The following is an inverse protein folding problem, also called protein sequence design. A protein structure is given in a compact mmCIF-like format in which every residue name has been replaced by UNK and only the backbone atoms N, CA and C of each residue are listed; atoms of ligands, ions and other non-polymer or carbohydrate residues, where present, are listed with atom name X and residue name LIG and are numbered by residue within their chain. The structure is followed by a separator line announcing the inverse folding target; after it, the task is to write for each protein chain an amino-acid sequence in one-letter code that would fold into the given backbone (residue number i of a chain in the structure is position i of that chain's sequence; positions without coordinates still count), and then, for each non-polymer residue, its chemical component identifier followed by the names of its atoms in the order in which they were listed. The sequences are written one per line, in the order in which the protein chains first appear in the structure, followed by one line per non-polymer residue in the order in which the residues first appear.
data_IF_281898830015
#
_entry.id   IF_281898830015
#
_cell.length_a   1.000
_cell.length_b   1.000
_cell.length_c   1.000
_cell.angle_alpha   90.00
_cell.angle_beta   90.00
_cell.angle_gamma   90.00
#
_symmetry.space_group_name_H-M   'P 1'
#
loop_
_entity.id
_entity.type
_entity.pdbx_description
1 polymer ?
#
# COMPACT_ATOMS: atom_id res chain seq x y z
N UNK A 1 -36.48 -54.04 -29.00
CA UNK A 1 -36.43 -52.20 -29.29
C UNK A 1 -36.73 -51.85 -28.32
N UNK A 2 -35.51 -50.42 -28.32
CA UNK A 2 -34.63 -50.06 -29.20
C UNK A 2 -33.73 -49.38 -28.08
N UNK A 3 -32.20 -49.51 -27.84
CA UNK A 3 -31.55 -48.90 -27.56
C UNK A 3 -31.53 -47.50 -28.20
N UNK A 4 -31.09 -46.43 -27.88
CA UNK A 4 -30.24 -45.14 -28.81
C UNK A 4 -29.35 -45.00 -27.80
N UNK A 5 -28.10 -45.12 -28.12
CA UNK A 5 -26.74 -44.24 -27.06
C UNK A 5 -26.65 -43.28 -27.96
N UNK A 6 -25.24 -42.49 -27.40
CA UNK A 6 -24.50 -41.16 -28.10
C UNK A 6 -23.29 -41.29 -27.09
N UNK A 7 -22.80 -41.51 -27.87
CA UNK A 7 -20.95 -41.50 -27.62
C UNK A 7 -20.94 -39.96 -27.51
N UNK A 8 -19.83 -39.33 -27.22
CA UNK A 8 -18.52 -39.62 -27.03
C UNK A 8 -17.95 -38.10 -27.00
N UNK A 9 -16.74 -37.74 -25.88
CA UNK A 9 -15.85 -37.39 -26.23
C UNK A 9 -15.19 -37.53 -24.91
N UNK A 10 -14.28 -37.68 -24.47
CA UNK A 10 -12.85 -38.25 -23.48
C UNK A 10 -11.84 -37.73 -24.29
N UNK A 11 -11.20 -36.76 -23.71
CA UNK A 11 -9.77 -36.13 -24.45
C UNK A 11 -8.63 -36.68 -23.40
N UNK A 12 -8.01 -38.21 -24.35
CA UNK A 12 -6.87 -38.20 -23.51
C UNK A 12 -5.46 -38.21 -23.69
N UNK A 13 -5.00 -37.39 -22.67
CA UNK A 13 -3.68 -36.87 -22.94
C UNK A 13 -2.87 -38.17 -22.47
N UNK A 14 -1.76 -38.53 -23.53
CA UNK A 14 -1.03 -39.03 -23.36
C UNK A 14 0.56 -38.14 -23.47
N UNK A 15 0.97 -38.59 -22.16
CA UNK A 15 2.63 -38.94 -22.09
C UNK A 15 3.68 -37.86 -22.61
N UNK A 16 4.56 -37.19 -21.61
CA UNK A 16 5.46 -37.46 -21.68
C UNK A 16 6.69 -37.10 -20.51
N UNK A 17 8.01 -38.08 -20.84
CA UNK A 17 8.10 -38.82 -19.16
C UNK A 17 9.22 -38.43 -18.12
N UNK A 18 8.90 -38.17 -16.86
CA UNK A 18 10.09 -38.07 -15.83
C UNK A 18 11.54 -37.86 -16.07
N UNK A 19 12.18 -36.85 -16.11
CA UNK A 19 13.61 -36.74 -16.22
C UNK A 19 14.52 -37.04 -14.85
N UNK A 20 14.85 -38.27 -14.56
CA UNK A 20 15.39 -39.01 -13.61
C UNK A 20 16.49 -38.15 -13.07
N UNK A 21 17.09 -37.85 -11.88
CA UNK A 21 17.87 -37.71 -11.13
C UNK A 21 19.07 -38.24 -11.23
N UNK A 22 20.57 -38.57 -11.50
CA UNK A 22 21.47 -38.80 -11.41
C UNK A 22 21.90 -38.90 -9.85
N UNK A 23 21.89 -40.41 -9.18
CA UNK A 23 22.74 -40.49 -8.05
C UNK A 23 23.86 -40.53 -8.50
N UNK A 24 25.08 -40.33 -7.08
CA UNK A 24 26.44 -40.02 -7.40
C UNK A 24 27.40 -39.24 -6.89
N UNK A 25 27.74 -38.50 -6.15
CA UNK A 25 28.50 -38.25 -5.54
C UNK A 25 28.71 -37.93 -4.33
N UNK A 26 29.66 -38.88 -3.87
CA UNK A 26 30.61 -39.06 -2.56
C UNK A 26 31.51 -38.27 -2.37
N UNK A 27 31.77 -37.37 -1.41
CA UNK A 27 33.20 -36.98 -0.95
C UNK A 27 33.29 -35.34 -1.47
N UNK A 28 33.43 -34.06 0.19
CA UNK A 28 34.49 -33.90 0.15
C UNK A 28 33.65 -32.94 0.94
N UNK A 29 34.45 -32.44 2.44
CA UNK A 29 34.31 -31.84 3.76
C UNK A 29 34.83 -30.44 2.93
N UNK A 30 33.83 -28.95 2.90
CA UNK A 30 34.59 -27.47 2.73
C UNK A 30 34.29 -26.77 4.18
N UNK A 31 34.44 -26.20 4.98
CA UNK A 31 34.31 -25.38 6.20
C UNK A 31 33.12 -24.47 5.51
N UNK A 32 32.57 -23.94 5.82
CA UNK A 32 31.94 -22.42 4.98
C UNK A 32 32.19 -21.34 6.03
N UNK A 33 33.10 -20.56 5.75
CA UNK A 33 33.31 -19.23 6.26
C UNK A 33 32.10 -18.28 5.72
N UNK A 34 31.77 -17.83 6.64
CA UNK A 34 30.33 -16.44 6.51
C UNK A 34 31.30 -15.42 5.33
N UNK A 35 30.82 -15.41 4.27
CA UNK A 35 30.82 -14.10 3.38
C UNK A 35 30.07 -12.76 4.24
N UNK A 36 31.36 -12.01 4.31
CA UNK A 36 31.01 -11.00 4.61
C UNK A 36 30.72 -9.93 3.16
N UNK A 37 29.27 -9.64 3.27
CA UNK A 37 28.99 -8.33 2.14
C UNK A 37 28.24 -7.31 3.33
N UNK A 38 28.80 -6.85 3.96
CA UNK A 38 28.46 -5.66 4.36
C UNK A 38 29.38 -3.75 3.87
N UNK A 39 29.09 -4.20 2.74
CA UNK A 39 30.16 -2.72 1.96
C UNK A 39 29.09 -2.25 0.41
N UNK A 40 27.61 -1.56 0.74
CA UNK A 40 27.22 -0.84 -0.10
C UNK A 40 26.24 -0.19 0.48
N UNK A 41 26.57 0.83 1.01
CA UNK A 41 25.47 2.02 1.44
C UNK A 41 26.65 3.29 1.57
N UNK A 42 28.06 2.74 1.54
CA UNK A 42 28.58 4.48 1.94
C UNK A 42 29.42 4.56 0.24
N UNK A 43 29.21 6.03 0.04
CA UNK A 43 29.61 6.67 -1.28
C UNK A 43 28.56 7.04 -2.61
N UNK A 44 27.46 8.18 -1.83
CA UNK A 44 26.75 9.19 -2.58
C UNK A 44 26.67 10.19 -2.25
N UNK A 45 27.43 11.13 -2.11
CA UNK A 45 27.11 12.15 -1.80
C UNK A 45 28.50 12.64 -1.59
N UNK A 46 28.87 13.50 -2.73
CA UNK A 46 30.41 14.50 -2.95
C UNK A 46 29.77 15.23 -3.94
N UNK A 47 29.34 16.26 -3.85
CA UNK A 47 29.09 17.92 -4.62
C UNK A 47 27.84 18.73 -3.82
N UNK A 48 28.93 19.11 -2.97
CA UNK A 48 27.56 20.86 -2.26
C UNK A 48 26.73 21.12 -3.07
N UNK A 49 25.75 21.78 -2.19
CA UNK A 49 25.32 23.34 -2.72
C UNK A 49 24.13 23.40 -1.68
N UNK A 50 25.06 23.66 -0.09
CA UNK A 50 23.44 24.32 0.99
C UNK A 50 23.32 25.82 -0.01
N UNK A 51 22.08 25.52 -0.44
CA UNK A 51 21.32 26.74 -0.66
C UNK A 51 20.43 27.55 0.36
N UNK A 52 21.44 28.13 1.90
CA UNK A 52 19.67 28.67 2.77
C UNK A 52 18.43 29.43 2.43
N UNK A 53 17.93 28.88 1.67
CA UNK A 53 16.70 29.76 1.40
C UNK A 53 15.20 30.02 2.73
N UNK A 54 15.11 31.37 2.86
CA UNK A 54 13.90 31.89 3.75
C UNK A 54 12.97 31.13 3.84
N UNK A 55 11.97 30.90 4.81
CA UNK A 55 10.44 30.13 5.11
C UNK A 55 9.97 31.31 3.85
N UNK A 56 9.84 32.36 3.38
CA UNK A 56 9.39 33.38 2.69
C UNK A 56 9.60 32.81 1.33
N UNK A 57 10.76 32.47 0.67
CA UNK A 57 10.87 31.55 -0.55
C UNK A 57 10.92 30.29 -0.76
N UNK A 58 10.31 29.61 0.44
CA UNK A 58 10.09 28.38 -0.35
C UNK A 58 8.62 28.08 -0.17
N UNK A 59 7.58 29.42 0.45
CA UNK A 59 6.61 29.86 -0.19
C UNK A 59 6.11 30.18 -1.14
N UNK A 60 6.95 31.45 -1.65
CA UNK A 60 7.20 32.16 -2.67
C UNK A 60 7.19 30.85 -4.21
N UNK A 61 8.42 30.05 -3.85
CA UNK A 61 8.73 28.99 -5.11
C UNK A 61 7.47 28.16 -5.43
N UNK A 62 6.74 27.73 -4.13
CA UNK A 62 5.41 27.04 -4.14
C UNK A 62 4.38 28.04 -4.62
N UNK A 63 4.40 29.36 -4.75
CA UNK A 63 3.77 30.11 -4.97
C UNK A 63 4.23 31.16 -5.94
N UNK A 64 4.74 30.60 -7.11
CA UNK A 64 5.42 31.16 -8.39
C UNK A 64 4.33 31.63 -9.00
N UNK A 65 4.00 32.66 -8.90
CA UNK A 65 2.93 33.58 -9.62
C UNK A 65 3.31 33.26 -11.36
N UNK A 66 1.94 32.85 -11.83
CA UNK A 66 1.48 33.06 -12.93
C UNK A 66 1.63 32.23 -13.92
N UNK A 67 1.56 30.56 -13.14
CA UNK A 67 2.02 29.49 -13.96
C UNK A 67 0.76 28.67 -13.60
N UNK A 68 -0.46 28.18 -14.24
CA UNK A 68 -1.36 27.15 -14.98
C UNK A 68 -1.78 26.72 -13.02
N UNK A 69 -3.00 26.98 -12.87
CA UNK A 69 -3.30 25.94 -11.82
C UNK A 69 -3.00 24.83 -11.52
N UNK A 70 -1.82 24.03 -10.47
CA UNK A 70 -1.29 22.99 -10.29
C UNK A 70 -2.40 21.88 -10.88
N UNK A 71 -1.82 21.30 -12.09
CA UNK A 71 -2.83 20.09 -12.13
C UNK A 71 -3.37 18.98 -11.43
N UNK A 72 -3.97 19.22 -9.82
CA UNK A 72 -4.43 18.38 -9.24
C UNK A 72 -5.11 17.31 -9.59
N UNK A 73 -4.99 15.95 -9.46
CA UNK A 73 -6.21 14.81 -9.76
C UNK A 73 -7.14 15.50 -8.76
N UNK A 74 -8.11 15.07 -9.66
CA UNK A 74 -9.78 15.28 -8.72
C UNK A 74 -10.03 13.84 -7.91
N UNK A 75 -10.62 13.91 -6.87
CA UNK A 75 -10.92 13.00 -6.15
C UNK A 75 -12.17 13.06 -6.44
N UNK A 76 -13.23 11.72 -6.92
CA UNK A 76 -14.61 12.08 -6.67
C UNK A 76 -14.74 10.90 -5.15
N UNK A 77 -15.61 11.10 -4.18
CA UNK A 77 -15.89 10.12 -3.08
C UNK A 77 -17.18 9.69 -3.57
N UNK A 78 -17.50 8.50 -2.85
CA UNK A 78 -18.78 7.59 -2.70
C UNK A 78 -20.30 8.25 -2.65
N UNK A 79 -21.41 8.24 -3.09
CA UNK A 79 -22.26 9.26 -2.72
C UNK A 79 -22.75 8.35 -1.50
N UNK A 80 -22.13 7.24 -0.93
CA UNK A 80 -22.83 6.70 0.24
C UNK A 80 -21.53 6.28 0.69
N UNK A 81 -21.43 7.23 2.27
CA UNK A 81 -20.05 7.07 2.64
C UNK A 81 -19.32 5.70 3.53
N UNK A 82 -17.79 6.04 2.63
CA UNK A 82 -17.04 4.69 2.83
C UNK A 82 -16.41 4.76 4.73
N UNK A 83 -16.62 3.85 5.09
CA UNK A 83 -15.74 3.96 6.85
C UNK A 83 -14.55 2.80 6.36
N UNK A 84 -13.02 3.00 6.37
CA UNK A 84 -12.28 1.89 6.46
C UNK A 84 -11.86 1.83 8.09
N UNK A 85 -11.63 0.71 8.37
CA UNK A 85 -11.13 0.31 9.67
C UNK A 85 -9.66 0.01 9.86
N UNK A 86 -9.08 0.11 10.22
CA UNK A 86 -7.51 -0.20 10.92
C UNK A 86 -7.51 -1.72 11.14
N UNK A 87 -6.65 -1.96 11.41
CA UNK A 87 -6.06 -3.84 11.82
C UNK A 87 -6.30 -3.51 13.06
N UNK A 88 -5.76 -2.54 13.95
CA UNK A 88 -5.93 -2.31 15.04
C UNK A 88 -7.77 -2.06 15.86
N UNK A 89 -8.74 -1.43 14.89
CA UNK A 89 -9.84 -1.66 15.02
C UNK A 89 -10.88 -3.22 14.81
N UNK A 90 -10.48 -3.64 13.89
CA UNK A 90 -10.78 -4.94 13.62
C UNK A 90 -10.34 -6.02 14.60
N UNK A 91 -9.20 -5.83 14.92
CA UNK A 91 -8.44 -6.74 16.66
C UNK A 91 -9.67 -6.39 17.47
N UNK A 92 -9.57 -5.22 17.82
CA UNK A 92 -10.78 -4.86 19.24
C UNK A 92 -12.06 -5.55 18.74
N UNK A 93 -12.44 -4.88 18.15
CA UNK A 93 -14.19 -5.51 17.40
C UNK A 93 -14.09 -7.27 17.94
N UNK A 94 -13.02 -7.84 17.20
CA UNK A 94 -13.44 -9.34 17.18
C UNK A 94 -12.78 -9.47 18.68
N UNK A 95 -11.77 -8.84 19.54
CA UNK A 95 -11.82 -9.55 20.56
C UNK A 95 -13.07 -9.34 21.60
N UNK A 96 -14.00 -8.06 21.50
CA UNK A 96 -15.33 -7.69 22.19
C UNK A 96 -16.06 -8.71 21.64
N UNK A 97 -16.32 -9.64 20.47
CA UNK A 97 -17.15 -10.03 19.72
C UNK A 97 -17.07 -12.07 20.58
N UNK A 98 -15.63 -12.17 20.76
CA UNK A 98 -15.50 -13.34 20.88
C UNK A 98 -15.32 -13.28 22.47
N UNK A 99 -15.72 -12.24 23.20
CA UNK A 99 -15.31 -12.48 25.12
C UNK A 99 -14.15 -12.51 25.10
N UNK A 100 -12.79 -12.37 24.41
CA UNK A 100 -11.67 -12.42 24.70
C UNK A 100 -11.13 -11.07 25.43
N UNK A 101 -12.12 -9.61 24.86
CA UNK A 101 -12.04 -8.47 25.85
C UNK A 101 -13.55 -8.25 26.02
N UNK A 102 -13.43 -6.87 27.28
CA UNK A 102 -14.97 -6.22 27.12
C UNK A 102 -14.69 -4.66 26.92
N UNK A 103 -15.06 -4.15 25.65
CA UNK A 103 -14.78 -2.79 25.21
C UNK A 103 -16.46 -2.64 25.07
N UNK A 104 -17.57 -2.11 25.28
CA UNK A 104 -18.65 -1.11 25.05
C UNK A 104 -18.23 -0.60 24.06
N UNK A 105 -17.37 0.57 23.96
CA UNK A 105 -17.22 1.57 23.22
C UNK A 105 -16.92 0.47 20.86
N UNK A 106 -16.17 -0.96 21.53
CA UNK A 106 -16.42 -1.31 20.45
C UNK A 106 -17.25 -1.86 19.94
N UNK A 107 -17.76 -2.93 21.24
CA UNK A 107 -19.27 -3.38 20.76
C UNK A 107 -20.15 -2.03 20.19
N UNK A 108 -20.71 -0.99 20.47
CA UNK A 108 -21.47 -0.33 20.10
C UNK A 108 -20.86 0.04 18.63
N UNK A 109 -19.62 0.49 18.24
CA UNK A 109 -18.82 0.58 17.03
C UNK A 109 -19.07 -0.22 16.01
N UNK A 110 -19.79 -1.57 16.54
CA UNK A 110 -19.45 -2.78 15.52
C UNK A 110 -21.17 -2.63 15.06
N UNK A 111 -21.86 -2.48 16.21
CA UNK A 111 -23.83 -2.48 15.88
C UNK A 111 -23.69 -1.36 14.91
N UNK A 112 -23.07 -0.21 15.46
CA UNK A 112 -23.78 0.59 14.54
C UNK A 112 -23.18 0.79 12.76
N UNK A 113 -21.79 0.32 12.86
CA UNK A 113 -21.55 -0.21 11.33
C UNK A 113 -22.52 -1.01 10.86
N UNK A 114 -22.83 -1.93 11.62
CA UNK A 114 -23.74 -3.37 10.97
C UNK A 114 -24.78 -2.92 10.79
N UNK A 115 -25.36 -1.88 11.56
CA UNK A 115 -26.60 -1.20 11.64
C UNK A 115 -26.88 -0.03 9.98
N UNK A 116 -25.89 0.55 9.80
CA UNK A 116 -25.66 1.57 8.75
C UNK A 116 -25.58 0.92 7.13
N UNK A 117 -24.47 -0.41 7.54
CA UNK A 117 -24.23 -1.06 6.05
C UNK A 117 -25.52 -2.08 5.88
N UNK A 118 -26.38 -2.73 6.75
CA UNK A 118 -27.61 -3.48 6.36
C UNK A 118 -28.09 -2.34 5.81
N UNK A 119 -28.42 -1.00 5.96
CA UNK A 119 -30.05 -0.14 6.02
C UNK A 119 -29.34 0.85 4.71
N UNK A 120 -27.69 0.40 3.32
CA UNK A 120 -27.57 0.50 2.89
C UNK A 120 -26.90 2.11 2.69
N UNK A 121 -26.58 2.64 4.07
CA UNK A 121 -26.42 4.38 4.36
C UNK A 121 -24.80 4.00 5.26
N UNK A 122 -23.98 3.23 4.35
CA UNK A 122 -22.59 3.24 4.94
C UNK A 122 -22.27 2.03 4.09
N UNK A 123 -20.89 1.88 3.55
CA UNK A 123 -19.68 1.09 3.17
C UNK A 123 -18.91 0.99 3.85
N UNK A 124 -18.70 -0.02 4.46
CA UNK A 124 -17.39 -0.75 5.36
C UNK A 124 -16.50 -1.91 4.89
N UNK A 125 -15.85 -1.66 3.90
CA UNK A 125 -15.17 -3.09 2.98
C UNK A 125 -13.90 -3.37 4.01
N UNK A 126 -13.77 -4.45 3.48
CA UNK A 126 -12.70 -5.03 3.76
C UNK A 126 -11.25 -4.72 3.14
N UNK A 127 -9.73 -4.20 3.75
CA UNK A 127 -8.88 -3.98 3.30
C UNK A 127 -8.03 -5.15 3.53
N UNK A 128 -6.58 -5.27 2.93
CA UNK A 128 -5.47 -5.77 3.14
C UNK A 128 -4.84 -5.54 4.61
N UNK A 129 -5.66 -6.43 5.43
CA UNK A 129 -4.80 -6.43 6.91
C UNK A 129 -4.75 -8.13 7.21
N UNK A 130 -4.31 -9.22 6.49
CA UNK A 130 -4.58 -10.77 6.37
C UNK A 130 -2.26 -10.68 6.80
N UNK A 131 -1.85 -9.66 6.53
CA UNK A 131 -0.52 -9.41 6.44
C UNK A 131 -0.04 -9.22 8.60
N UNK A 132 -0.89 -8.39 8.96
CA UNK A 132 -1.34 -8.05 9.92
C UNK A 132 -1.48 -8.88 11.39
N UNK A 133 -2.54 -9.34 11.28
CA UNK A 133 -3.56 -10.07 12.13
C UNK A 133 -2.89 -11.42 12.48
N UNK A 134 -2.19 -11.36 13.63
CA UNK A 134 -1.67 -12.74 14.54
C UNK A 134 -2.80 -13.51 15.08
N UNK A 135 -4.20 -13.00 15.24
CA UNK A 135 -5.32 -14.29 15.38
C UNK A 135 -5.47 -15.08 14.74
N UNK A 136 -6.30 -15.91 15.09
CA UNK A 136 -7.39 -16.79 14.08
C UNK A 136 -7.78 -15.97 12.68
N UNK A 137 -6.82 -15.63 11.86
CA UNK A 137 -7.24 -14.75 10.68
C UNK A 137 -9.19 -15.37 10.06
N UNK A 138 -8.98 -16.69 10.32
CA UNK A 138 -10.66 -16.81 9.71
C UNK A 138 -11.63 -16.41 10.85
N UNK A 139 -11.35 -16.58 11.81
CA UNK A 139 -12.23 -16.23 12.74
C UNK A 139 -12.27 -14.65 12.66
N UNK A 140 -10.80 -13.74 12.89
CA UNK A 140 -11.37 -12.32 12.50
C UNK A 140 -11.79 -12.15 11.27
N UNK A 141 -11.98 -12.62 10.05
CA UNK A 141 -12.32 -12.49 8.92
C UNK A 141 -13.92 -13.05 9.14
N UNK A 142 -14.56 -14.02 9.62
CA UNK A 142 -15.79 -14.42 9.79
C UNK A 142 -16.58 -13.28 10.72
N UNK A 143 -15.98 -12.79 11.68
CA UNK A 143 -16.58 -12.02 12.79
C UNK A 143 -16.58 -10.27 11.52
N UNK A 144 -15.81 -9.60 10.86
CA UNK A 144 -15.65 -8.56 9.97
C UNK A 144 -16.99 -9.01 9.40
N UNK A 145 -16.97 -9.83 8.61
CA UNK A 145 -17.93 -9.91 7.09
C UNK A 145 -18.74 -9.70 7.78
N UNK A 146 -19.39 -9.78 8.15
CA UNK A 146 -20.86 -9.46 8.84
C UNK A 146 -21.13 -7.75 8.62
N UNK A 147 -19.69 -7.00 8.84
CA UNK A 147 -19.85 -5.27 8.65
C UNK A 147 -19.38 -4.83 6.96
N UNK A 148 -18.61 -6.21 6.70
CA UNK A 148 -18.51 -5.53 5.04
C UNK A 148 -19.68 -6.15 3.97
N UNK A 149 -20.42 -7.07 4.39
CA UNK A 149 -21.13 -7.83 2.58
C UNK A 149 -20.19 -8.75 2.19
N UNK A 150 -19.13 -8.72 2.34
CA UNK A 150 -18.28 -9.14 1.26
C UNK A 150 -17.60 -8.49 0.29
N UNK A 151 -17.76 -6.70 0.36
CA UNK A 151 -16.99 -5.77 -0.34
C UNK A 151 -15.37 -5.93 0.02
N UNK A 152 -14.88 -5.59 -1.29
CA UNK A 152 -13.45 -5.59 -0.20
C UNK A 152 -12.78 -4.34 -1.33
N UNK A 153 -11.73 -4.09 -0.79
CA UNK A 153 -10.99 -2.71 -1.66
C UNK A 153 -10.01 -3.49 -2.58
N UNK A 154 -9.68 -3.50 -3.84
CA UNK A 154 -8.28 -4.08 -4.19
C UNK A 154 -7.00 -3.77 -3.42
N UNK A 155 -5.86 -5.46 -3.92
CA UNK A 155 -4.89 -4.83 -3.14
C UNK A 155 -4.09 -3.59 -3.24
N UNK A 156 -3.42 -3.59 -1.87
CA UNK A 156 -2.75 -2.05 -2.27
C UNK A 156 -2.15 -1.70 -3.49
N UNK A 157 -1.19 -2.75 -3.83
CA UNK A 157 -0.55 -2.38 -5.23
C UNK A 157 -1.52 -1.64 -6.36
N UNK A 158 -2.22 -2.65 -6.54
CA UNK A 158 -3.53 -2.59 -7.57
C UNK A 158 -4.17 -0.92 -7.59
N UNK A 159 -4.15 -0.62 -6.47
CA UNK A 159 -4.86 0.55 -6.32
C UNK A 159 -3.82 1.88 -6.45
N UNK A 160 -2.75 1.34 -6.30
CA UNK A 160 -1.55 2.62 -6.36
C UNK A 160 -1.02 2.51 -7.80
N UNK A 161 -1.31 1.26 -8.53
CA UNK A 161 -0.37 1.06 -10.11
C UNK A 161 -2.05 1.89 -10.85
N UNK A 162 -2.99 1.76 -10.37
CA UNK A 162 -4.33 2.56 -10.75
C UNK A 162 -4.35 4.61 -10.81
N UNK A 163 -3.47 4.45 -9.52
CA UNK A 163 -3.00 5.98 -9.60
C UNK A 163 -2.16 5.97 -10.53
N UNK A 164 -1.02 5.54 -10.50
CA UNK A 164 0.57 5.77 -11.60
C UNK A 164 -0.27 6.06 -12.99
N UNK A 165 -0.89 4.77 -13.53
CA UNK A 165 -1.44 4.91 -14.72
C UNK A 165 -2.36 5.77 -14.90
N UNK A 166 -3.29 6.95 -14.19
CA UNK A 166 -3.92 7.74 -14.40
C UNK A 166 -2.87 9.37 -14.25
N UNK A 167 -1.89 9.28 -13.40
CA UNK A 167 -0.92 10.09 -13.74
C UNK A 167 -0.19 10.12 -15.00
N UNK A 168 0.05 8.95 -15.48
CA UNK A 168 1.10 9.33 -16.53
C UNK A 168 0.30 9.33 -17.83
N UNK A 169 -1.28 9.34 -18.08
CA UNK A 169 -2.52 9.73 -18.62
C UNK A 169 -2.38 10.90 -18.49
N UNK A 170 -2.41 11.70 -17.54
CA UNK A 170 -2.30 13.17 -17.23
C UNK A 170 -1.22 14.10 -17.65
N UNK A 171 -0.04 13.61 -17.16
CA UNK A 171 1.57 14.13 -17.84
C UNK A 171 1.29 13.71 -19.56
N UNK A 172 1.22 12.47 -20.12
CA UNK A 172 1.52 12.54 -21.50
C UNK A 172 0.46 13.32 -22.80
N UNK A 173 -0.94 13.50 -21.88
CA UNK A 173 -2.28 14.15 -22.80
C UNK A 173 -2.51 15.32 -22.00
N UNK A 174 -2.19 16.23 -21.12
CA UNK A 174 -2.48 16.88 -20.31
C UNK A 174 -3.84 17.01 -20.11
N UNK A 175 -4.63 15.83 -19.83
CA UNK A 175 -5.98 15.63 -19.40
C UNK A 175 -6.42 15.09 -18.19
N UNK A 176 -6.86 16.20 -17.36
CA UNK A 176 -7.02 15.55 -15.93
C UNK A 176 -7.70 14.87 -15.91
N UNK A 177 -7.37 13.62 -15.32
CA UNK A 177 -8.53 12.19 -14.68
C UNK A 177 -8.86 12.30 -13.58
N UNK A 178 -9.52 11.74 -13.69
CA UNK A 178 -10.36 11.56 -12.01
C UNK A 178 -10.37 10.39 -11.43
N UNK A 179 -9.98 9.96 -10.24
CA UNK A 179 -9.86 9.41 -9.48
C UNK A 179 -11.13 9.44 -8.80
N UNK A 180 -11.64 8.12 -8.95
CA UNK A 180 -13.05 7.94 -8.00
C UNK A 180 -13.15 6.75 -7.58
N UNK A 181 -14.00 6.56 -6.43
CA UNK A 181 -13.91 5.89 -5.16
C UNK A 181 -13.90 4.35 -5.98
N UNK A 182 -14.55 4.13 -7.08
CA UNK A 182 -14.51 2.83 -8.17
C UNK A 182 -13.00 2.19 -8.32
N UNK A 183 -11.90 3.22 -8.05
CA UNK A 183 -10.60 3.23 -8.28
C UNK A 183 -10.09 1.58 -7.42
N UNK A 184 -10.49 2.11 -6.23
CA UNK A 184 -10.62 1.20 -4.79
C UNK A 184 -11.11 -0.15 -4.67
N UNK A 185 -11.98 -0.43 -5.64
CA UNK A 185 -12.91 -1.65 -5.60
C UNK A 185 -12.57 -2.56 -6.73
N UNK A 186 -12.64 -3.70 -6.67
CA UNK A 186 -12.98 -4.80 -7.61
C UNK A 186 -14.10 -4.87 -8.51
N UNK A 187 -15.00 -4.39 -8.05
CA UNK A 187 -16.54 -4.48 -8.54
C UNK A 187 -17.07 -2.93 -7.54
N UNK A 188 -18.18 -2.19 -8.11
CA UNK A 188 -18.82 -0.70 -7.71
C UNK A 188 -19.33 -1.45 -6.66
N UNK A 189 -19.12 -0.98 -5.44
CA UNK A 189 -19.18 -1.28 -4.13
C UNK A 189 -20.81 -0.82 -3.84
N UNK A 190 -21.41 0.28 -4.86
CA UNK A 190 -23.27 0.61 -4.69
C UNK A 190 -23.89 0.03 -5.68
N UNK A 191 -23.09 -0.96 -6.23
CA UNK A 191 -24.26 -2.33 -6.64
C UNK A 191 -23.96 -3.55 -5.95
N UNK A 192 -22.38 -3.63 -5.28
CA UNK A 192 -22.31 -4.68 -4.00
C UNK A 192 -23.80 -5.06 -2.76
N UNK A 193 -23.17 -3.62 -2.10
CA UNK A 193 -24.59 -3.37 -1.47
C UNK A 193 -25.90 -3.23 -1.65
N UNK A 194 -26.30 -3.21 -2.82
CA UNK A 194 -28.00 -3.38 -3.01
C UNK A 194 -28.22 -5.07 -3.54
N UNK A 195 -27.42 -5.68 -3.36
CA UNK A 195 -27.04 -6.95 -3.38
C UNK A 195 -27.94 -8.18 -2.05
N UNK A 196 -28.96 -8.12 -2.68
CA UNK A 196 -29.62 -10.00 -1.37
C UNK A 196 -28.96 -10.79 -1.49
N UNK A 197 -27.77 -11.24 -1.01
CA UNK A 197 -27.58 -11.86 -1.09
C UNK A 197 -27.57 -13.13 0.38
N UNK A 198 -28.21 -14.70 0.38
CA UNK A 198 -28.07 -14.85 1.49
C UNK A 198 -26.99 -15.38 2.35
N UNK A 199 -25.80 -15.47 1.42
CA UNK A 199 -24.69 -15.68 2.14
C UNK A 199 -23.80 -15.07 1.60
N UNK A 200 -22.02 -14.87 2.30
CA UNK A 200 -21.43 -14.27 1.87
C UNK A 200 -19.97 -15.35 2.14
N UNK A 201 -19.53 -15.67 1.18
CA UNK A 201 -18.26 -16.99 0.79
C UNK A 201 -17.14 -15.94 0.98
N UNK A 202 -16.36 -16.49 1.52
CA UNK A 202 -14.59 -15.94 1.96
C UNK A 202 -14.33 -17.09 1.85
N UNK A 203 -12.95 -16.94 1.35
CA UNK A 203 -11.82 -17.92 1.36
C UNK A 203 -10.40 -17.29 1.91
N UNK A 204 -10.53 -17.82 2.83
CA UNK A 204 -9.33 -17.45 3.84
C UNK A 204 -8.55 -18.29 4.02
N UNK A 205 -7.10 -18.10 3.04
CA UNK A 205 -5.54 -19.17 3.35
C UNK A 205 -4.95 -18.77 4.01
N UNK A 206 -5.08 -19.98 5.57
CA UNK A 206 -4.05 -20.07 6.52
C UNK A 206 -2.66 -19.99 6.37
N UNK A 207 -1.90 -18.99 6.45
CA UNK A 207 -0.38 -19.32 6.32
C UNK A 207 0.13 -20.24 7.21
N UNK A 208 0.93 -21.21 6.82
CA UNK A 208 1.85 -21.84 7.20
C UNK A 208 2.63 -21.39 8.07
N UNK A 209 2.79 -22.13 9.81
CA UNK A 209 3.66 -21.82 10.54
C UNK A 209 5.37 -21.02 10.30
N UNK A 210 5.58 -21.90 8.67
CA UNK A 210 6.87 -21.56 7.91
C UNK A 210 6.60 -19.95 7.60
N UNK A 211 5.78 -19.92 6.84
CA UNK A 211 5.25 -18.46 6.54
C UNK A 211 5.19 -17.59 7.22
N UNK A 212 4.43 -17.97 8.39
CA UNK A 212 4.22 -16.49 9.99
C UNK A 212 5.63 -16.11 10.40
N UNK A 213 6.57 -17.55 10.25
CA UNK A 213 7.62 -17.52 10.95
C UNK A 213 8.62 -16.41 9.87
N UNK A 214 8.93 -17.07 8.71
CA UNK A 214 9.27 -15.82 7.40
C UNK A 214 8.81 -14.47 7.41
N UNK A 215 7.88 -14.06 7.76
CA UNK A 215 7.01 -12.68 7.92
C UNK A 215 7.77 -12.12 8.88
N UNK A 216 7.69 -12.93 9.93
CA UNK A 216 7.95 -12.21 11.25
C UNK A 216 9.84 -11.95 10.95
N UNK A 217 10.46 -12.66 10.67
CA UNK A 217 12.35 -12.48 10.51
C UNK A 217 11.98 -11.31 9.41
N UNK A 218 11.64 -11.64 8.31
CA UNK A 218 11.53 -10.42 7.23
C UNK A 218 11.10 -9.10 7.55
N UNK A 219 10.23 -9.20 8.78
CA UNK A 219 9.61 -7.69 9.23
C UNK A 219 10.52 -6.73 10.56
N UNK A 220 11.68 -8.30 11.14
CA UNK A 220 12.65 -7.64 11.90
C UNK A 220 13.74 -7.09 11.58
N UNK A 221 14.25 -7.48 10.14
CA UNK A 221 15.31 -7.00 9.43
C UNK A 221 14.59 -5.89 8.66
N UNK A 222 13.44 -5.45 8.19
CA UNK A 222 13.33 -4.37 7.70
C UNK A 222 13.44 -3.42 8.75
N UNK A 223 12.58 -3.33 10.23
CA UNK A 223 12.82 -2.49 11.36
C UNK A 223 13.92 -2.57 11.77
N UNK A 224 14.67 -3.61 11.54
CA UNK A 224 16.16 -3.34 12.12
C UNK A 224 17.02 -2.17 11.09
N UNK A 225 16.90 -2.12 9.94
CA UNK A 225 17.58 -1.30 8.38
C UNK A 225 16.42 -0.04 8.37
N UNK A 226 14.99 -0.21 9.03
CA UNK A 226 14.91 1.44 8.57
C UNK A 226 14.94 2.47 10.23
N UNK A 227 15.32 1.33 11.21
CA UNK A 227 15.73 2.09 12.70
C UNK A 227 17.29 2.61 12.39
N UNK A 228 18.05 1.98 11.92
CA UNK A 228 19.73 2.60 11.29
C UNK A 228 19.46 3.43 10.53
N UNK A 229 18.55 3.30 9.63
CA UNK A 229 18.65 4.57 8.56
C UNK A 229 17.77 5.89 8.91
N UNK A 230 17.28 6.13 10.05
CA UNK A 230 16.40 6.98 11.26
C UNK A 230 17.78 7.23 12.21
N UNK A 231 18.34 6.48 12.37
CA UNK A 231 19.62 6.90 13.32
C UNK A 231 20.77 7.43 12.39
N UNK A 232 21.16 6.98 11.34
CA UNK A 232 22.49 7.41 10.81
C UNK A 232 22.19 8.61 9.79
N UNK A 233 21.06 9.32 9.46
CA UNK A 233 20.89 9.82 8.19
C UNK A 233 19.86 11.06 8.53
N UNK A 234 19.06 10.83 9.21
CA UNK A 234 17.43 11.42 9.37
C UNK A 234 17.67 12.08 10.75
N UNK A 235 18.72 12.24 11.87
CA UNK A 235 18.93 13.20 12.72
C UNK A 235 18.99 14.82 12.51
N UNK A 236 19.55 15.13 11.22
CA UNK A 236 20.15 16.42 11.42
C UNK A 236 19.25 17.16 10.12
N UNK A 237 17.94 16.52 9.57
CA UNK A 237 16.65 17.38 8.50
C UNK A 237 16.01 17.60 9.13
N UNK A 238 15.29 19.25 8.66
CA UNK A 238 14.36 19.35 8.90
C UNK A 238 13.16 18.35 7.60
N UNK A 239 11.85 18.91 8.28
CA UNK A 239 11.20 17.80 7.76
C UNK A 239 10.79 18.43 6.44
N UNK A 240 10.84 19.47 5.51
CA UNK A 240 10.67 19.84 3.98
C UNK A 240 12.00 19.01 3.72
N UNK A 241 12.86 18.78 3.82
CA UNK A 241 14.19 18.32 3.20
C UNK A 241 13.70 17.02 3.28
N UNK A 242 13.23 16.22 4.34
CA UNK A 242 12.86 14.85 4.18
C UNK A 242 12.02 14.55 3.58
N UNK A 243 10.95 15.09 3.09
CA UNK A 243 9.73 15.64 2.47
C UNK A 243 10.21 15.27 1.03
N UNK A 244 10.93 16.27 0.53
CA UNK A 244 11.58 16.05 -0.47
C UNK A 244 12.54 14.78 -0.93
N UNK A 245 12.90 14.13 0.02
CA UNK A 245 13.85 13.04 -0.39
C UNK A 245 12.80 11.95 -0.31
N UNK A 246 11.52 11.72 0.33
CA UNK A 246 10.87 10.73 -0.09
C UNK A 246 10.19 10.98 -0.87
N UNK A 247 9.50 12.41 -1.72
CA UNK A 247 8.81 12.40 -2.99
C UNK A 247 9.92 11.68 -4.11
N UNK A 248 11.11 12.26 -4.00
CA UNK A 248 11.97 11.27 -4.90
C UNK A 248 12.58 9.94 -4.81
N UNK A 249 12.14 9.49 -3.63
CA UNK A 249 12.31 7.82 -3.61
C UNK A 249 12.12 7.05 -4.34
N UNK A 250 11.26 6.92 -4.93
CA UNK A 250 10.33 5.80 -6.18
C UNK A 250 11.42 6.61 -7.25
N UNK A 251 12.09 7.60 -7.85
CA UNK A 251 12.91 7.94 -8.58
C UNK A 251 14.37 7.23 -8.22
N UNK A 252 14.76 7.38 -7.34
CA UNK A 252 16.24 7.09 -6.87
C UNK A 252 16.47 5.67 -6.76
N UNK A 253 15.04 4.90 -5.94
CA UNK A 253 14.95 3.83 -6.34
C UNK A 253 14.93 3.16 -7.62
N UNK A 254 13.98 3.25 -8.80
CA UNK A 254 13.72 2.72 -9.84
C UNK A 254 15.57 3.15 -10.80
N UNK A 255 16.14 3.85 -10.85
CA UNK A 255 17.25 4.60 -11.43
C UNK A 255 18.30 3.44 -10.81
N UNK A 256 17.92 3.32 -9.32
CA UNK A 256 19.18 2.08 -8.34
C UNK A 256 18.90 0.86 -9.32
N UNK A 257 17.92 0.31 -9.52
CA UNK A 257 17.10 -0.95 -10.11
C UNK A 257 17.92 -0.90 -11.46
N UNK A 258 17.34 -0.06 -12.15
CA UNK A 258 18.42 0.36 -13.82
C UNK A 258 19.58 0.40 -13.77
N UNK A 259 20.43 0.71 -12.89
CA UNK A 259 21.54 0.80 -13.05
C UNK A 259 22.24 -0.56 -12.91
N UNK A 260 21.59 -1.73 -11.57
CA UNK A 260 21.67 -3.16 -11.21
C UNK A 260 21.75 -3.54 -12.33
N UNK A 261 20.89 -3.48 -13.28
CA UNK A 261 19.80 -4.22 -14.28
C UNK A 261 21.15 -4.02 -15.30
N UNK A 262 21.57 -3.02 -15.51
CA UNK A 262 22.80 -2.76 -16.76
C UNK A 262 24.07 -3.32 -16.17
N UNK A 263 24.58 -3.30 -15.44
CA UNK A 263 25.80 -3.61 -14.32
C UNK A 263 25.34 -4.69 -14.69
N UNK A 264 24.86 -5.61 -13.88
CA UNK A 264 24.85 -7.66 -14.39
C UNK A 264 24.37 -7.70 -15.51
N UNK A 265 23.55 -7.73 -16.33
CA UNK A 265 23.55 -7.78 -17.69
C UNK A 265 25.11 -7.67 -18.59
N UNK A 266 25.56 -6.34 -18.40
CA UNK A 266 27.13 -6.31 -18.96
C UNK A 266 28.11 -6.99 -18.73
N UNK A 267 28.14 -7.74 -17.44
CA UNK A 267 28.78 -8.55 -16.40
C UNK A 267 28.25 -9.62 -16.71
N UNK A 268 27.46 -10.34 -17.04
CA UNK A 268 26.87 -11.61 -17.35
C UNK A 268 26.81 -12.34 -15.61
N UNK A 269 26.42 -11.33 -14.89
CA UNK A 269 26.19 -11.60 -13.36
C UNK A 269 24.88 -12.38 -12.90
N UNK A 270 24.49 -13.30 -12.77
CA UNK A 270 23.12 -13.57 -12.02
C UNK A 270 22.46 -12.69 -11.08
N UNK A 271 20.82 -12.51 -11.71
CA UNK A 271 20.01 -12.15 -10.82
C UNK A 271 19.51 -12.97 -9.77
N UNK A 272 19.58 -12.11 -8.21
CA UNK A 272 18.42 -12.46 -7.39
C UNK A 272 16.93 -12.61 -7.28
N UNK A 273 16.19 -13.95 -7.05
CA UNK A 273 14.77 -13.52 -7.25
C UNK A 273 14.27 -11.75 -6.40
N UNK A 274 14.94 -11.60 -5.21
CA UNK A 274 15.12 -9.77 -5.17
C UNK A 274 14.70 -9.22 -6.23
N UNK A 275 16.09 -9.11 -7.14
CA UNK A 275 16.17 -8.24 -7.66
C UNK A 275 15.46 -8.48 -8.83
N UNK A 276 15.06 -9.59 -9.47
CA UNK A 276 14.36 -9.87 -10.73
C UNK A 276 12.68 -9.21 -10.61
N UNK A 277 12.40 -9.67 -9.29
CA UNK A 277 10.75 -8.68 -8.70
C UNK A 277 11.11 -7.24 -8.62
N UNK A 278 11.87 -6.39 -8.04
CA UNK A 278 12.16 -5.16 -8.51
C UNK A 278 12.78 -4.51 -9.33
N UNK A 279 13.12 -5.17 -10.58
CA UNK A 279 13.44 -5.23 -12.23
C UNK A 279 11.62 -5.05 -12.59
N UNK A 280 10.82 -6.36 -12.55
CA UNK A 280 9.51 -6.33 -13.03
C UNK A 280 8.69 -4.91 -12.32
N UNK A 281 8.44 -4.83 -11.13
CA UNK A 281 7.63 -4.39 -10.27
C UNK A 281 7.78 -2.49 -10.67
N UNK A 282 9.55 -2.09 -10.85
CA UNK A 282 9.86 -0.80 -11.18
C UNK A 282 10.13 -0.05 -12.40
N UNK A 283 10.72 -1.29 -13.13
CA UNK A 283 11.03 -0.75 -14.73
C UNK A 283 9.89 -1.96 -15.25
N UNK A 284 9.56 -3.08 -15.53
CA UNK A 284 8.69 -3.63 -16.53
C UNK A 284 7.88 -3.62 -16.94
N UNK A 285 6.84 -3.59 -15.63
CA UNK A 285 5.52 -3.45 -15.71
C UNK A 285 5.21 -1.58 -16.31
N UNK A 286 5.55 -0.79 -14.98
CA UNK A 286 5.37 0.86 -15.56
C UNK A 286 5.79 1.02 -16.87
N UNK A 287 6.94 0.39 -17.73
CA UNK A 287 7.56 1.25 -19.03
C UNK A 287 6.74 0.07 -19.77
N UNK A 288 5.69 -0.85 -19.82
CA UNK A 288 4.78 -1.37 -20.37
C UNK A 288 3.76 -0.58 -20.57
N UNK A 289 3.29 0.16 -19.13
CA UNK A 289 2.35 1.06 -19.59
C UNK A 289 2.39 2.30 -20.13
N UNK A 290 3.99 2.88 -19.72
CA UNK A 290 4.48 4.20 -20.53
C UNK A 290 4.55 4.22 -22.16
N UNK A 291 4.98 2.65 -22.75
CA UNK A 291 5.02 2.87 -24.04
C UNK A 291 3.61 2.71 -24.69
N UNK A 292 2.72 2.58 -23.97
CA UNK A 292 1.14 2.70 -24.94
C UNK A 292 0.87 3.92 -25.18
N UNK A 293 1.51 5.18 -24.59
CA UNK A 293 0.96 6.44 -24.83
C UNK A 293 2.40 7.32 -25.56
N UNK A 294 2.76 6.17 -26.46
CA UNK A 294 4.33 7.51 -27.43
C UNK A 294 4.70 8.02 -26.79
N UNK A 295 5.79 7.85 -25.49
CA UNK A 295 6.34 8.64 -24.68
C UNK A 295 8.08 8.23 -24.93
N UNK A 296 9.11 8.99 -24.45
CA UNK A 296 10.12 8.62 -24.76
C UNK A 296 10.93 7.84 -24.12
N UNK A 297 10.30 6.14 -24.16
CA UNK A 297 11.36 5.62 -23.26
C UNK A 297 11.33 5.61 -21.90
N UNK A 298 12.28 5.00 -21.22
CA UNK A 298 12.85 5.03 -20.31
C UNK A 298 13.17 6.66 -19.59
N UNK A 299 14.28 7.23 -20.36
CA UNK A 299 14.46 8.66 -19.93
C UNK A 299 13.40 9.41 -19.56
N UNK A 300 12.12 9.15 -20.37
CA UNK A 300 10.80 9.78 -20.14
C UNK A 300 9.97 9.46 -19.11
N UNK A 301 9.78 8.06 -18.70
CA UNK A 301 9.57 7.58 -17.23
C UNK A 301 10.21 8.25 -16.41
N UNK A 302 11.75 8.03 -16.35
CA UNK A 302 12.57 8.87 -15.51
C UNK A 302 12.05 10.29 -15.41
N UNK A 303 11.97 11.14 -16.04
CA UNK A 303 11.22 12.27 -16.11
C UNK A 303 9.80 12.24 -15.36
N UNK A 304 9.09 12.09 -15.47
CA UNK A 304 7.65 11.90 -14.90
C UNK A 304 7.90 11.39 -13.53
N UNK A 305 8.66 10.69 -13.13
CA UNK A 305 8.80 10.09 -11.54
C UNK A 305 9.24 11.51 -11.10
N UNK A 306 10.11 12.24 -11.52
CA UNK A 306 10.10 13.67 -11.33
C UNK A 306 9.10 14.79 -11.12
N UNK A 307 8.30 15.07 -11.77
CA UNK A 307 7.08 15.50 -12.25
C UNK A 307 6.20 15.84 -11.05
N UNK A 308 5.63 16.93 -11.18
CA UNK A 308 4.45 17.33 -10.22
C UNK A 308 3.36 16.33 -10.39
N UNK A 309 2.82 16.07 -11.58
CA UNK A 309 1.68 14.60 -11.60
C UNK A 309 2.27 13.72 -10.79
N UNK A 310 3.36 13.00 -10.78
CA UNK A 310 3.69 12.08 -9.98
C UNK A 310 3.48 12.43 -8.57
N UNK A 311 4.53 13.68 -7.86
CA UNK A 311 4.07 13.71 -6.77
C UNK A 311 3.26 14.29 -6.00
N UNK A 312 2.08 14.51 -6.76
CA UNK A 312 0.64 15.27 -6.29
C UNK A 312 -0.44 13.72 -6.51
N UNK A 313 0.19 12.74 -6.73
CA UNK A 313 -0.59 11.29 -6.71
C UNK A 313 -0.81 11.14 -5.44
N UNK A 314 -2.02 10.98 -4.77
CA UNK A 314 -2.17 10.76 -3.13
C UNK A 314 -1.83 9.70 -2.47
N UNK A 315 -1.17 8.57 -2.93
CA UNK A 315 -0.36 7.39 -2.78
C UNK A 315 0.81 7.85 -2.00
N UNK A 316 1.28 8.82 -3.22
CA UNK A 316 2.90 9.18 -3.27
C UNK A 316 2.78 10.47 -2.13
N UNK A 317 1.91 11.30 -2.44
CA UNK A 317 1.92 12.43 -1.28
C UNK A 317 1.54 11.97 0.05
N UNK A 318 0.61 11.38 0.36
CA UNK A 318 0.47 10.87 1.77
C UNK A 318 1.79 9.91 2.14
N UNK A 319 2.20 9.13 1.68
CA UNK A 319 3.13 8.26 1.93
C UNK A 319 4.74 8.79 2.21
N UNK A 320 5.13 10.24 1.25
CA UNK A 320 5.74 11.06 1.42
C UNK A 320 6.04 11.92 2.82
N UNK A 321 5.02 12.43 3.31
CA UNK A 321 4.80 13.15 4.53
C UNK A 321 4.46 12.46 5.88
N UNK A 322 3.47 11.40 5.40
CA UNK A 322 3.54 10.25 6.70
C UNK A 322 4.91 9.60 7.06
N UNK A 323 5.69 9.21 6.05
CA UNK A 323 6.90 8.95 6.18
C UNK A 323 8.15 9.89 6.44
N UNK A 324 7.94 11.18 5.87
CA UNK A 324 8.91 12.19 6.24
C UNK A 324 8.62 12.72 7.88
N UNK A 325 7.52 12.60 8.28
CA UNK A 325 6.64 13.03 9.73
C UNK A 325 7.61 11.85 10.68
N UNK A 326 7.70 10.82 10.24
CA UNK A 326 8.10 9.62 11.16
C UNK A 326 9.74 9.77 11.39
N UNK A 327 10.25 10.30 10.17
CA UNK A 327 11.65 10.16 10.58
C UNK A 327 11.74 11.59 11.32
N UNK A 328 11.31 12.30 11.16
CA UNK A 328 11.54 13.47 11.50
C UNK A 328 10.95 13.85 13.18
N UNK A 329 10.08 13.02 13.53
CA UNK A 329 9.65 13.33 14.20
C UNK A 329 10.41 12.67 15.60
N UNK A 330 10.50 13.44 17.03
CA UNK A 330 11.37 13.03 18.00
C UNK A 330 11.21 11.88 18.77
N UNK A 331 10.58 11.34 18.34
CA UNK A 331 9.93 9.74 18.68
C UNK A 331 11.09 9.12 18.54
N UNK A 332 11.81 7.93 19.18
CA UNK A 332 13.37 7.45 19.36
C UNK A 332 13.28 6.45 18.14
N UNK A 333 12.34 5.70 18.62
CA UNK A 333 12.33 4.13 18.15
C UNK A 333 10.85 4.26 16.27
N UNK A 334 11.16 3.75 15.53
CA UNK A 334 10.09 3.49 15.02
C UNK A 334 9.76 2.03 15.40
N UNK A 335 8.14 1.76 15.33
CA UNK A 335 7.34 0.53 15.31
C UNK A 335 7.84 -0.29 13.99
N UNK A 336 7.30 -1.43 14.51
CA UNK A 336 7.10 -2.60 13.61
C UNK A 336 6.02 -2.41 12.31
N UNK A 337 4.89 -2.05 12.74
CA UNK A 337 3.17 -1.21 12.16
C UNK A 337 3.64 -0.45 11.61
N UNK A 338 4.46 0.79 11.68
CA UNK A 338 4.20 1.99 11.46
C UNK A 338 4.38 2.05 9.74
N UNK A 339 5.05 1.41 9.23
CA UNK A 339 5.60 1.12 7.57
C UNK A 339 4.17 0.76 7.24
N UNK A 340 3.54 -0.27 7.55
CA UNK A 340 2.40 -1.26 7.12
C UNK A 340 1.17 0.22 7.03
N UNK A 341 0.61 0.78 8.11
CA UNK A 341 -0.06 1.68 8.72
C UNK A 341 0.07 3.08 7.66
N UNK A 342 1.08 3.57 7.53
CA UNK A 342 1.12 4.60 5.91
C UNK A 342 1.27 3.89 4.53
N UNK A 343 1.12 2.83 4.29
CA UNK A 343 0.76 2.29 2.83
C UNK A 343 -0.26 2.08 2.96
N UNK A 344 -0.98 1.40 3.80
CA UNK A 344 -2.38 1.25 4.12
C UNK A 344 -3.18 2.30 4.17
N UNK A 345 -3.02 3.47 5.01
CA UNK A 345 -3.15 5.36 5.21
C UNK A 345 -2.70 5.36 3.51
N UNK A 346 -2.15 5.74 3.16
CA UNK A 346 -1.74 6.23 1.69
C UNK A 346 -2.05 5.71 0.44
N UNK A 347 -2.90 4.81 0.51
CA UNK A 347 -3.55 3.76 -0.47
C UNK A 347 -5.17 4.29 -0.27
N UNK A 348 -5.55 3.90 1.29
CA UNK A 348 -6.92 3.89 1.08
C UNK A 348 -8.22 5.36 1.80
N UNK A 349 -6.98 5.88 2.59
CA UNK A 349 -7.69 6.98 2.88
C UNK A 349 -8.04 8.27 1.55
N UNK A 350 -7.61 8.49 0.60
CA UNK A 350 -8.35 9.37 -0.31
C UNK A 350 -8.96 9.08 -0.74
N UNK A 351 -10.01 7.84 -0.70
CA UNK A 351 -11.41 7.24 -1.24
C UNK A 351 -12.54 7.04 -0.16
N UNK A 352 -11.96 7.35 1.08
CA UNK A 352 -12.83 7.03 2.06
C UNK A 352 -13.17 8.57 2.63
N UNK A 353 -14.35 8.52 3.34
CA UNK A 353 -15.18 9.62 4.60
C UNK A 353 -14.80 9.21 6.01
N UNK A 354 -14.64 8.28 5.97
CA UNK A 354 -14.35 7.51 7.45
C UNK A 354 -12.70 6.92 7.96
N UNK A 355 -12.33 7.20 8.62
CA UNK A 355 -10.79 6.56 8.90
C UNK A 355 -10.86 6.49 10.10
N UNK A 356 -10.67 4.89 11.05
CA UNK A 356 -10.78 4.48 12.36
C UNK A 356 -9.44 3.85 12.59
N UNK A 357 -8.58 4.60 13.19
CA UNK A 357 -6.76 4.43 12.88
C UNK A 357 -6.49 4.19 14.31
N UNK A 358 -5.28 4.26 14.94
CA UNK A 358 -4.88 4.54 15.88
C UNK A 358 -4.27 6.14 15.83
N UNK A 359 -4.26 6.21 17.59
CA UNK A 359 -4.41 7.68 17.80
C UNK A 359 -2.96 8.19 17.27
N UNK A 360 -1.71 7.92 17.23
CA UNK A 360 -0.64 8.26 16.64
C UNK A 360 -0.60 8.85 15.24
N UNK A 361 -0.89 7.39 14.68
CA UNK A 361 -1.64 7.82 12.94
C UNK A 361 -2.53 8.79 12.64
N UNK A 362 -3.90 9.13 13.72
CA UNK A 362 -4.53 9.80 13.22
C UNK A 362 -3.87 11.73 13.80
N UNK A 363 -2.97 11.29 14.72
CA UNK A 363 -2.45 12.74 14.99
C UNK A 363 -1.38 13.22 13.82
N UNK A 364 -0.63 12.17 13.34
CA UNK A 364 -0.10 12.40 12.35
C UNK A 364 -0.70 12.62 11.09
N UNK A 365 -1.77 12.28 10.89
CA UNK A 365 -2.32 12.53 9.78
C UNK A 365 -2.97 14.42 9.68
N UNK A 366 -3.64 14.63 10.75
CA UNK A 366 -4.24 15.73 10.81
C UNK A 366 -3.39 17.15 11.09
N UNK A 367 -1.97 16.65 11.78
CA UNK A 367 -0.98 17.10 12.02
C UNK A 367 -0.39 18.03 10.65
N UNK A 368 -0.47 16.97 9.38
CA UNK A 368 -0.01 17.02 7.93
C UNK A 368 -1.42 17.68 7.05
N UNK A 369 -2.47 17.68 7.97
CA UNK A 369 -3.62 18.59 7.27
C UNK A 369 -4.00 17.58 5.83
N UNK A 370 -3.69 15.76 6.15
CA UNK A 370 -3.61 15.01 4.97
C UNK A 370 -5.46 15.03 5.27
N UNK A 371 -5.62 14.50 6.50
CA UNK A 371 -7.29 15.01 6.57
C UNK A 371 -7.97 15.51 6.11
N UNK A 372 -7.54 17.02 5.87
CA UNK A 372 -8.42 18.41 5.11
C UNK A 372 -8.23 18.22 3.70
N UNK A 373 -7.06 18.35 3.31
CA UNK A 373 -6.19 17.92 1.74
C UNK A 373 -7.09 16.84 0.57
N UNK A 374 -7.68 15.59 1.48
CA UNK A 374 -8.79 14.80 1.22
C UNK A 374 -10.09 14.67 0.73
N UNK A 375 -10.59 15.82 2.42
CA UNK A 375 -11.74 15.82 2.67
C UNK A 375 -12.33 14.28 3.38
N UNK A 376 -11.63 13.82 4.19
CA UNK A 376 -11.92 12.83 5.07
C UNK A 376 -11.75 12.66 6.46
N UNK A 377 -12.31 12.57 7.00
CA UNK A 377 -12.95 12.37 8.14
C UNK A 377 -12.10 11.26 9.35
N UNK A 378 -11.24 11.61 10.48
CA UNK A 378 -10.45 10.10 10.66
C UNK A 378 -10.03 10.34 12.18
N UNK A 379 -10.07 9.64 12.88
CA UNK A 379 -11.10 9.05 14.53
C UNK A 379 -10.01 8.32 14.81
N UNK A 380 -9.50 7.94 16.11
CA UNK A 380 -9.37 6.87 17.33
C UNK A 380 -10.12 6.20 18.33
N UNK A 381 -10.07 5.42 18.88
CA UNK A 381 -10.62 4.87 19.54
C UNK A 381 -10.62 5.75 20.60
N UNK A 382 -9.90 6.30 20.85
CA UNK A 382 -9.76 7.72 21.98
C UNK A 382 -11.03 8.94 21.95
N UNK A 383 -11.25 9.16 20.69
CA UNK A 383 -12.73 10.07 20.18
C UNK A 383 -13.28 9.47 19.39
N UNK A 384 -13.80 8.31 19.38
CA UNK A 384 -14.74 7.40 19.08
C UNK A 384 -16.15 7.76 18.91
N UNK A 385 -16.58 8.92 20.45
CA UNK A 385 -17.74 9.40 20.49
C UNK A 385 -18.21 10.47 19.30
N UNK A 386 -17.27 10.95 18.73
CA UNK A 386 -17.48 11.86 17.52
C UNK A 386 -17.72 11.01 16.38
N UNK A 387 -17.38 9.93 16.49
CA UNK A 387 -17.36 9.15 15.36
C UNK A 387 -18.65 8.25 15.14
N UNK A 388 -19.69 8.25 16.56
CA UNK A 388 -20.98 7.66 16.43
C UNK A 388 -21.35 8.43 16.77
N UNK A 389 -21.40 10.16 17.02
CA UNK A 389 -22.20 11.19 16.78
C UNK A 389 -22.79 10.75 15.11
N UNK A 390 -21.16 11.08 13.96
CA UNK A 390 -21.72 11.18 12.74
C UNK A 390 -21.87 9.53 12.18
N UNK A 391 -21.94 8.66 12.63
CA UNK A 391 -22.58 7.52 12.06
C UNK A 391 -24.16 7.38 12.55
N UNK A 392 -24.56 7.59 13.68
CA UNK A 392 -25.80 7.85 14.27
C UNK A 392 -26.68 8.72 13.14
N UNK A 393 -26.64 9.84 12.45
CA UNK A 393 -27.10 10.67 11.49
C UNK A 393 -26.78 10.33 10.44
N UNK A 394 -26.28 9.47 9.59
CA UNK A 394 -26.61 8.80 8.09
C UNK A 394 -27.93 8.40 8.12
#
# INVERSE_FOLDING_TARGET
MKALTSDNTVFKLRGASPLGLPEGFQGSGVSRQPCEATQSLRSFKLLGFVNTRTLSEIEANINITGCDSMKKIKIEKSPIPIIWLDTLAIIEIYKTKTGKSFDNRAQKLYDLIKLKVAAGKLICPLGDHEEEIEEDLREVTNTILGLTLGIRFKANEDIQQTQVIKAIKLYETNKLPMLTYKDAFYKDPLEEIKRTSPFIISVVINSTSEEIGRRKYTKKLNLEELQRTKENYYMDKDFYEQLEDELMGHYSATRYVYETLMHKSRNKLPFTEREFNQINNMLAIPLTYWKRYKSNGLNGYIEFLKSVEYKNLPYVDINARMTADLFTSKRKLIDSGDPTDISNISTLLPFCNYVLTDKDQMNRIKRQNIDKKYDTYVYSMSNIDELFDKLENL
#
